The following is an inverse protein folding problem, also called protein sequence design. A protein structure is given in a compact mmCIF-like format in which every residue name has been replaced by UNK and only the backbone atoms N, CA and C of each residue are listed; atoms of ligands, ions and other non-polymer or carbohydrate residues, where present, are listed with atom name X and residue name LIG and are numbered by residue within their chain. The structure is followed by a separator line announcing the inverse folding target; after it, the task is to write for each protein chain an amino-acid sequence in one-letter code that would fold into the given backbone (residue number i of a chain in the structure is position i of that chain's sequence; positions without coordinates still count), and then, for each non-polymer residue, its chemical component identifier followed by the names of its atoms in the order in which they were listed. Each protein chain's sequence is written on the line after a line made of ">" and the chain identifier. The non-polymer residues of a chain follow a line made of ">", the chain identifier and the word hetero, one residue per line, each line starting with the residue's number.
data_IF_691166944253
#
_entry.id   IF_691166944253
#
_cell.length_a   1.000
_cell.length_b   1.000
_cell.length_c   1.000
_cell.angle_alpha   90.00
_cell.angle_beta   90.00
_cell.angle_gamma   90.00
#
_symmetry.space_group_name_H-M   'P 1'
#
loop_
_entity.id
_entity.type
_entity.pdbx_description
1 polymer ?
#
# COMPACT_ATOMS: atom_id res chain seq x y z
N UNK A 1 -21.29 -0.75 6.74
CA UNK A 1 -20.72 -0.38 5.48
C UNK A 1 -19.54 1.11 6.03
N UNK A 2 -18.58 0.84 5.27
CA UNK A 2 -17.69 2.25 5.95
C UNK A 2 -18.69 3.23 5.49
N UNK A 3 -18.16 4.93 6.04
CA UNK A 3 -18.92 5.89 5.45
C UNK A 3 -17.69 6.87 4.87
N UNK A 4 -16.70 6.16 4.63
CA UNK A 4 -15.82 6.93 3.86
C UNK A 4 -16.25 6.25 1.77
N UNK A 5 -16.93 7.60 1.68
CA UNK A 5 -17.30 7.83 0.36
C UNK A 5 -15.73 7.02 -1.25
N UNK A 6 -14.47 7.42 -0.72
CA UNK A 6 -13.71 6.46 -1.59
C UNK A 6 -14.04 5.36 -1.75
N UNK A 7 -13.86 4.91 -0.11
CA UNK A 7 -13.68 3.45 0.02
C UNK A 7 -15.04 2.36 -0.72
N UNK A 8 -16.36 3.13 -0.43
CA UNK A 8 -17.71 2.55 -1.57
C UNK A 8 -17.64 2.81 -3.04
N UNK A 9 -16.72 4.04 -3.34
CA UNK A 9 -17.16 4.45 -4.87
C UNK A 9 -15.53 3.48 -5.84
N UNK A 10 -14.95 2.40 -5.10
CA UNK A 10 -13.61 2.28 -5.64
C UNK A 10 -14.15 1.09 -6.41
N UNK A 11 -13.92 0.84 -7.79
CA UNK A 11 -13.90 -0.13 -8.88
C UNK A 11 -15.07 0.49 -9.96
N UNK A 12 -15.80 1.52 -9.14
CA UNK A 12 -16.79 2.51 -10.26
C UNK A 12 -16.22 3.23 -11.49
N UNK A 13 -17.19 3.46 -12.57
CA UNK A 13 -16.74 4.17 -13.56
C UNK A 13 -16.57 5.46 -13.17
N UNK A 14 -15.29 6.37 -13.45
CA UNK A 14 -15.07 7.95 -12.97
C UNK A 14 -15.40 8.78 -14.11
N UNK A 15 -16.56 9.27 -14.58
CA UNK A 15 -17.34 9.69 -15.44
C UNK A 15 -16.93 9.58 -16.86
N UNK A 16 -16.92 8.22 -16.91
CA UNK A 16 -16.95 7.21 -18.36
C UNK A 16 -18.04 6.71 -18.54
N UNK A 17 -18.89 6.46 -19.77
CA UNK A 17 -19.89 5.61 -20.04
C UNK A 17 -19.64 4.07 -19.88
N UNK A 18 -18.16 3.92 -20.08
CA UNK A 18 -17.15 2.27 -20.67
C UNK A 18 -16.35 2.21 -20.07
N UNK A 19 -15.60 1.55 -19.32
CA UNK A 19 -14.71 0.77 -19.08
C UNK A 19 -13.40 0.13 -19.80
N UNK A 20 -12.49 1.07 -20.00
CA UNK A 20 -11.67 -0.11 -21.32
C UNK A 20 -10.88 -0.98 -20.65
N UNK A 21 -10.49 -1.90 -21.53
CA UNK A 21 -9.39 -2.72 -21.24
C UNK A 21 -8.08 -2.91 -21.42
N UNK A 22 -6.58 -2.29 -21.30
CA UNK A 22 -5.94 -1.57 -21.69
C UNK A 22 -4.77 -3.26 -21.18
N UNK A 23 -4.43 -3.64 -23.02
CA UNK A 23 -3.81 -4.59 -23.02
C UNK A 23 -1.81 -3.91 -23.28
N UNK A 24 -0.85 -4.74 -22.79
CA UNK A 24 0.24 -4.00 -22.49
C UNK A 24 1.48 -5.17 -22.64
N UNK A 25 1.40 -6.41 -23.87
CA UNK A 25 2.38 -7.64 -23.66
C UNK A 25 1.18 -8.04 -23.05
N UNK A 26 1.55 -8.79 -22.01
CA UNK A 26 0.82 -10.20 -21.47
C UNK A 26 0.12 -9.31 -20.34
N UNK A 27 0.67 -8.47 -19.91
CA UNK A 27 -0.83 -7.47 -18.80
C UNK A 27 -1.56 -6.86 -19.54
N UNK A 28 -2.88 -6.94 -18.23
CA UNK A 28 -3.84 -6.36 -18.79
C UNK A 28 -4.28 -5.20 -17.70
N UNK A 29 -4.81 -4.24 -18.00
CA UNK A 29 -5.95 -3.80 -17.07
C UNK A 29 -6.65 -2.66 -17.12
N UNK A 30 -7.80 -2.65 -15.87
CA UNK A 30 -9.03 -1.71 -16.58
C UNK A 30 -8.47 -0.25 -16.47
N UNK A 31 -9.33 0.83 -17.27
CA UNK A 31 -8.84 2.24 -17.20
C UNK A 31 -10.31 2.61 -17.38
N UNK A 32 -9.84 3.89 -16.81
CA UNK A 32 -11.99 4.79 -16.58
C UNK A 32 -12.65 4.47 -15.47
N UNK A 33 -11.69 3.47 -14.44
CA UNK A 33 -12.35 3.31 -12.87
C UNK A 33 -11.81 3.59 -11.86
N UNK A 34 -12.66 4.77 -11.12
CA UNK A 34 -11.39 5.46 -10.07
C UNK A 34 -11.21 3.94 -8.60
N UNK A 35 -10.34 4.33 -8.05
CA UNK A 35 -9.25 3.95 -6.64
C UNK A 35 -9.35 4.94 -5.73
N UNK A 36 -10.14 4.07 -4.73
CA UNK A 36 -9.83 4.54 -3.48
C UNK A 36 -8.48 5.10 -2.71
N UNK A 37 -7.50 3.99 -3.18
CA UNK A 37 -6.27 3.87 -2.85
C UNK A 37 -6.12 3.46 -1.40
N UNK A 38 -6.87 2.88 -0.56
CA UNK A 38 -6.53 2.24 0.58
C UNK A 38 -5.94 0.96 0.54
N UNK A 39 -4.33 0.95 1.15
CA UNK A 39 -3.79 -0.08 0.76
C UNK A 39 -3.95 -1.02 2.37
N UNK A 40 -5.03 -0.55 2.81
CA UNK A 40 -5.22 -1.30 4.11
C UNK A 40 -6.84 -1.50 4.34
N UNK A 41 -7.74 -0.86 4.14
CA UNK A 41 -9.13 -1.39 3.83
C UNK A 41 -10.13 -2.13 2.56
N UNK A 42 -9.22 -1.50 1.92
CA UNK A 42 -9.63 -1.92 0.12
C UNK A 42 -8.89 -3.57 -0.33
N UNK A 43 -9.41 -4.16 -0.71
CA UNK A 43 -8.79 -5.55 -0.74
C UNK A 43 -8.10 -5.47 -2.75
N UNK A 44 -9.32 -4.50 -3.72
CA UNK A 44 -8.92 -4.10 -5.05
C UNK A 44 -7.91 -3.11 -4.87
N UNK A 45 -7.63 -1.91 -3.98
CA UNK A 45 -6.81 -1.61 -4.30
C UNK A 45 -5.04 -1.88 -3.47
N UNK A 46 -5.53 -2.55 -1.94
CA UNK A 46 -4.59 -2.87 -1.48
C UNK A 46 -3.35 -4.36 -2.26
N UNK A 47 -3.97 -5.06 -2.92
CA UNK A 47 -3.41 -5.94 -4.44
C UNK A 47 -2.52 -5.04 -5.23
N UNK A 48 -3.46 -4.15 -5.64
CA UNK A 48 -2.63 -3.28 -6.83
C UNK A 48 -1.39 -2.45 -6.46
N UNK A 49 -1.37 -1.44 -5.50
CA UNK A 49 -0.46 -1.02 -4.16
C UNK A 49 0.69 -2.10 -4.17
N UNK A 50 0.32 -3.30 -3.31
CA UNK A 50 1.22 -4.40 -2.95
C UNK A 50 2.22 -4.71 -4.11
N UNK A 51 1.21 -5.24 -5.43
CA UNK A 51 1.92 -5.71 -6.71
C UNK A 51 3.14 -4.78 -7.21
N UNK A 52 2.96 -3.48 -7.44
CA UNK A 52 3.50 -2.30 -7.50
C UNK A 52 5.04 -1.94 -6.81
N UNK A 53 4.80 -1.65 -5.32
CA UNK A 53 5.48 -1.93 -4.33
C UNK A 53 6.77 -2.84 -4.35
N UNK A 54 6.11 -4.11 -4.46
CA UNK A 54 7.25 -5.05 -4.64
C UNK A 54 8.18 -5.36 -5.60
N UNK A 55 7.64 -4.46 -6.82
CA UNK A 55 8.57 -3.60 -8.16
C UNK A 55 9.32 -3.06 -7.63
N UNK A 56 9.00 -1.78 -6.97
CA UNK A 56 9.66 -0.63 -7.01
C UNK A 56 11.09 -1.08 -5.74
N UNK A 57 10.33 -2.22 -4.52
CA UNK A 57 11.40 -2.29 -3.82
C UNK A 57 12.49 -3.09 -3.99
N UNK A 58 11.98 -4.18 -4.79
CA UNK A 58 13.05 -5.10 -5.61
C UNK A 58 14.08 -4.38 -6.38
N UNK A 59 13.41 -3.49 -6.97
CA UNK A 59 14.65 -2.74 -8.11
C UNK A 59 15.36 -1.75 -7.64
N UNK A 60 14.82 -1.23 -5.84
CA UNK A 60 15.89 -0.69 -4.92
C UNK A 60 16.75 -1.26 -4.35
N UNK A 61 16.42 -2.68 -4.22
CA UNK A 61 17.36 -3.51 -3.59
C UNK A 61 18.34 -3.84 -4.45
N UNK A 62 18.27 -4.26 -5.25
CA UNK A 62 18.86 -4.81 -6.73
C UNK A 62 20.03 -3.96 -6.99
N UNK A 63 19.74 -2.17 -6.86
CA UNK A 63 20.91 -1.48 -7.31
C UNK A 63 21.15 -0.35 -5.95
N UNK A 64 21.21 -1.02 -4.96
CA UNK A 64 21.88 -1.19 -3.84
C UNK A 64 23.09 -2.36 -3.67
N UNK A 65 22.27 -2.99 -3.54
CA UNK A 65 23.22 -4.27 -3.85
C UNK A 65 24.73 -4.26 -5.04
N UNK A 66 24.40 -3.96 -6.34
CA UNK A 66 25.11 -3.78 -7.37
C UNK A 66 26.43 -2.47 -6.83
N UNK A 67 25.66 -1.20 -6.19
CA UNK A 67 26.60 -0.61 -5.67
C UNK A 67 27.04 -1.20 -4.17
N UNK A 68 27.49 -1.94 -3.85
CA UNK A 68 28.39 -2.64 -2.75
C UNK A 68 27.88 -2.22 -1.02
N UNK A 69 26.71 -1.80 -1.26
CA UNK A 69 25.35 -1.80 -0.79
C UNK A 69 24.72 -3.30 0.47
N UNK A 70 24.20 -3.29 1.27
CA UNK A 70 23.65 -4.57 2.24
C UNK A 70 21.58 -4.00 2.38
N UNK A 71 20.82 -4.47 1.95
CA UNK A 71 19.84 -4.63 2.29
C UNK A 71 19.16 -4.94 3.73
N UNK A 72 18.21 -4.82 4.44
CA UNK A 72 18.14 -5.10 5.59
C UNK A 72 16.51 -4.99 5.78
N UNK A 73 15.40 -6.16 6.23
CA UNK A 73 14.25 -6.16 6.86
C UNK A 73 14.22 -5.65 8.04
N UNK A 74 13.46 -4.81 8.58
CA UNK A 74 13.43 -4.54 10.08
C UNK A 74 12.06 -4.53 10.42
N UNK A 75 11.46 -5.16 10.83
CA UNK A 75 9.97 -5.71 11.47
C UNK A 75 9.99 -4.07 13.27
N UNK A 76 9.77 -3.08 13.03
CA UNK A 76 9.50 -2.13 14.27
C UNK A 76 8.50 -2.63 14.72
N UNK A 77 8.01 -3.25 15.76
CA UNK A 77 7.02 -3.58 16.55
C UNK A 77 7.57 -3.73 18.01
N UNK A 78 6.40 -3.35 18.89
CA UNK A 78 6.49 -3.16 20.25
C UNK A 78 5.31 -4.61 21.06
N UNK A 79 6.32 -5.12 21.96
CA UNK A 79 4.36 -6.35 22.27
C UNK A 79 3.83 -5.50 23.13
N UNK A 80 2.64 -6.00 22.92
CA UNK A 80 1.42 -5.16 23.50
C UNK A 80 0.39 -6.98 23.53
N UNK A 81 -0.80 -6.30 24.48
CA UNK A 81 -1.42 -7.38 24.71
C UNK A 81 -3.30 -6.60 23.55
N UNK A 82 -3.97 -7.54 24.00
CA UNK A 82 -5.59 -6.81 23.54
C UNK A 82 -6.13 -5.75 24.81
N UNK A 83 -5.83 -5.81 25.51
CA UNK A 83 -5.72 -4.64 26.31
C UNK A 83 -5.26 -3.62 26.87
N UNK A 84 -4.27 -3.34 26.10
CA UNK A 84 -3.05 -2.40 25.98
C UNK A 84 -3.99 -1.34 25.41
N UNK A 85 -4.17 0.25 25.93
CA UNK A 85 -4.99 1.12 24.83
C UNK A 85 -4.02 1.31 23.42
N UNK A 86 -4.50 1.36 22.33
CA UNK A 86 -4.15 1.29 20.88
C UNK A 86 -3.39 3.07 20.96
N UNK A 87 -4.03 4.09 21.52
CA UNK A 87 -3.68 5.47 21.51
C UNK A 87 -2.01 5.26 22.20
N UNK A 88 -1.85 4.81 23.29
CA UNK A 88 -0.60 4.50 23.66
C UNK A 88 0.53 3.65 23.05
N UNK A 89 0.14 2.74 22.89
CA UNK A 89 1.17 1.95 22.12
C UNK A 89 1.56 2.43 20.82
N UNK A 90 0.60 2.79 19.81
CA UNK A 90 0.57 3.77 18.72
C UNK A 90 1.28 4.59 18.83
N UNK A 91 1.38 5.73 20.05
CA UNK A 91 2.40 6.54 20.83
C UNK A 91 3.42 6.20 20.41
N UNK A 92 3.94 5.17 21.16
CA UNK A 92 5.14 5.08 21.55
C UNK A 92 6.16 4.41 19.84
N UNK A 93 5.23 3.73 19.32
CA UNK A 93 5.45 3.44 17.78
C UNK A 93 5.35 4.85 16.75
N UNK A 94 5.20 6.14 16.88
CA UNK A 94 5.08 7.12 16.56
C UNK A 94 6.43 7.76 17.03
N UNK A 95 6.43 7.55 17.57
CA UNK A 95 7.76 8.70 18.44
C UNK A 95 9.12 7.87 18.24
N UNK A 96 8.70 6.11 18.28
CA UNK A 96 10.05 5.62 17.97
C UNK A 96 10.59 5.85 16.32
N UNK A 97 9.80 6.35 15.57
CA UNK A 97 9.79 6.28 13.85
C UNK A 97 10.62 7.71 14.03
N UNK A 98 10.45 8.98 14.73
CA UNK A 98 10.98 9.67 14.65
C UNK A 98 12.35 10.39 14.89
N UNK A 99 12.80 9.03 15.88
CA UNK A 99 14.43 8.99 15.76
C UNK A 99 15.35 8.00 15.18
N UNK A 100 14.94 7.64 13.77
CA UNK A 100 15.62 6.47 12.90
C UNK A 100 15.61 7.31 11.62
N UNK A 101 14.95 8.72 11.02
CA UNK A 101 15.03 9.35 10.24
C UNK A 101 16.20 9.58 10.05
#
# INVERSE_FOLDING_TARGET
>A
MTTNRRLRNCGRPAGVSDVALIQNGDHHRYDGLFLCGSGWICPVCSAKIRFRRADEISRAIARAIEAGYGAIFVTRTIPHTAEDELRTTLGYLAEGRRWAA
#
